data_IF_774374067046
#
_entry.id   IF_774374067046
#
_cell.length_a   1.000
_cell.length_b   1.000
_cell.length_c   1.000
_cell.angle_alpha   90.00
_cell.angle_beta   90.00
_cell.angle_gamma   90.00
#
_symmetry.space_group_name_H-M   'P 1'
#
loop_
_entity.id
_entity.type
_entity.pdbx_description
1 polymer ?
#
# COMPACT_ATOMS: atom_id res chain seq x y z
N UNK A 1 -20.23 -18.11 -5.38
CA UNK A 1 -19.94 -16.36 -5.20
C UNK A 1 -19.40 -15.75 -6.85
N UNK A 2 -19.98 -14.43 -7.08
CA UNK A 2 -19.43 -14.20 -7.42
C UNK A 2 -18.33 -12.99 -7.01
N UNK A 3 -17.37 -13.03 -7.96
CA UNK A 3 -16.27 -11.99 -8.04
C UNK A 3 -16.47 -10.24 -7.94
N UNK A 4 -16.28 -9.86 -7.08
CA UNK A 4 -16.32 -8.44 -6.44
C UNK A 4 -15.24 -7.35 -7.34
N UNK A 5 -14.39 -7.96 -7.80
CA UNK A 5 -13.05 -6.67 -7.83
C UNK A 5 -12.17 -8.22 -8.64
N UNK A 6 -10.86 -7.42 -9.40
CA UNK A 6 -10.16 -7.92 -10.09
C UNK A 6 -9.30 -8.69 -8.92
N UNK A 7 -9.14 -8.93 -7.78
CA UNK A 7 -8.33 -9.52 -6.87
C UNK A 7 -9.35 -10.42 -6.36
N UNK A 8 -10.22 -11.03 -6.52
CA UNK A 8 -11.06 -12.25 -6.23
C UNK A 8 -11.29 -13.40 -6.84
N UNK A 9 -12.30 -14.18 -6.46
CA UNK A 9 -12.31 -15.66 -7.64
C UNK A 9 -13.51 -15.47 -7.21
N UNK A 10 -14.38 -16.25 -8.30
CA UNK A 10 -15.68 -17.11 -7.99
C UNK A 10 -15.53 -17.82 -7.67
N UNK A 11 -16.38 -18.52 -6.50
CA UNK A 11 -16.73 -19.81 -5.60
C UNK A 11 -18.04 -20.19 -6.32
N UNK A 12 -17.71 -21.83 -7.08
CA UNK A 12 -18.83 -22.18 -7.13
C UNK A 12 -19.10 -23.31 -6.15
N UNK A 13 -20.21 -23.86 -5.89
CA UNK A 13 -21.21 -25.05 -5.27
C UNK A 13 -20.47 -25.99 -5.12
N UNK A 14 -19.73 -26.74 -4.59
CA UNK A 14 -19.60 -28.05 -4.94
C UNK A 14 -20.43 -29.55 -5.69
N UNK A 15 -21.47 -29.13 -5.02
CA UNK A 15 -22.65 -30.07 -5.00
C UNK A 15 -22.85 -31.03 -4.02
N UNK A 16 -21.58 -30.96 -3.09
CA UNK A 16 -21.61 -32.09 -1.50
C UNK A 16 -22.15 -31.42 -0.54
N UNK A 17 -22.30 -29.90 -0.54
CA UNK A 17 -22.83 -28.95 1.08
C UNK A 17 -23.93 -28.29 0.27
N UNK A 18 -24.80 -27.81 0.98
CA UNK A 18 -25.37 -26.82 1.16
C UNK A 18 -24.92 -25.51 1.28
N UNK A 19 -24.01 -25.38 2.12
CA UNK A 19 -22.66 -24.05 2.29
C UNK A 19 -22.03 -23.66 1.27
N UNK A 20 -21.74 -22.62 0.81
CA UNK A 20 -21.16 -21.69 -0.27
C UNK A 20 -18.83 -21.97 0.52
N UNK A 21 -18.51 -22.40 -0.95
CA UNK A 21 -17.19 -22.10 -0.04
C UNK A 21 -16.73 -20.86 0.12
N UNK A 22 -15.77 -21.49 0.85
CA UNK A 22 -14.56 -19.95 1.48
C UNK A 22 -14.38 -19.30 0.46
N UNK A 23 -14.61 -17.82 0.70
CA UNK A 23 -13.75 -16.94 -0.40
C UNK A 23 -12.54 -17.06 -0.32
N UNK A 24 -12.23 -17.09 -1.38
CA UNK A 24 -11.02 -17.14 -2.32
C UNK A 24 -10.43 -15.83 -2.99
N UNK A 25 -9.47 -15.92 -2.94
CA UNK A 25 -8.95 -14.18 -3.82
C UNK A 25 -7.77 -14.87 -4.69
N UNK A 26 -7.45 -14.16 -5.45
CA UNK A 26 -6.95 -14.01 -6.61
C UNK A 26 -5.03 -14.09 -5.87
N UNK A 27 -4.53 -14.56 -6.71
CA UNK A 27 -2.88 -14.89 -5.91
C UNK A 27 -2.17 -13.66 -5.68
N UNK A 28 -1.47 -13.68 -4.33
CA UNK A 28 -0.87 -12.37 -4.30
C UNK A 28 -0.13 -12.02 -5.48
N UNK A 29 0.73 -10.66 -5.89
CA UNK A 29 1.01 -10.62 -6.78
C UNK A 29 0.87 -10.84 -7.99
N UNK A 30 -0.57 -10.76 -8.82
CA UNK A 30 -1.27 -10.35 -9.90
C UNK A 30 -1.25 -8.93 -10.18
N UNK A 31 -1.25 -8.97 -11.12
CA UNK A 31 -1.66 -7.36 -11.83
C UNK A 31 -2.90 -7.27 -11.37
N UNK A 32 -3.42 -5.82 -10.74
CA UNK A 32 -4.92 -5.09 -10.85
C UNK A 32 -5.06 -4.00 -11.02
N UNK A 33 -6.08 -3.14 -11.16
CA UNK A 33 -6.73 -2.07 -11.83
C UNK A 33 -5.70 -1.39 -12.91
N UNK A 34 -5.88 -2.34 -13.93
CA UNK A 34 -5.01 -2.13 -15.28
C UNK A 34 -3.22 -1.59 -14.54
N UNK A 35 -2.81 -2.57 -14.37
CA UNK A 35 -1.30 -2.72 -13.74
C UNK A 35 -1.15 -1.34 -12.83
N UNK A 36 -1.84 -0.60 -12.25
CA UNK A 36 -1.64 0.31 -11.19
C UNK A 36 -1.11 -0.36 -9.61
N UNK A 37 -1.24 -1.83 -9.80
CA UNK A 37 -0.94 -2.26 -8.01
C UNK A 37 -0.72 -3.97 -8.59
N UNK A 38 -0.38 -4.62 -7.45
CA UNK A 38 -0.62 -6.26 -7.14
C UNK A 38 -1.40 -6.68 -6.33
N UNK A 39 -2.66 -7.54 -6.29
CA UNK A 39 -3.22 -8.06 -5.66
C UNK A 39 -2.71 -8.58 -4.35
N UNK A 40 -3.00 -8.50 -2.92
CA UNK A 40 -2.42 -8.54 -1.72
C UNK A 40 -3.89 -8.75 -0.91
N UNK A 41 -3.85 -10.41 -0.26
CA UNK A 41 -4.88 -10.44 0.45
C UNK A 41 -6.45 -10.25 -0.13
N UNK A 42 -7.03 -10.47 -1.54
CA UNK A 42 -7.81 -9.78 -2.15
C UNK A 42 -8.12 -8.37 -2.08
N UNK A 43 -7.50 -7.41 -1.89
CA UNK A 43 -7.19 -5.95 -1.94
C UNK A 43 -6.26 -5.44 -3.52
N UNK A 44 -6.48 -4.85 -3.92
CA UNK A 44 -5.39 -4.09 -4.84
C UNK A 44 -4.97 -3.02 -4.34
N UNK A 45 -3.69 -2.89 -2.91
CA UNK A 45 -3.09 -1.48 -2.51
C UNK A 45 -3.02 -0.97 -3.34
N UNK A 46 -2.59 0.82 -3.55
CA UNK A 46 -2.75 1.62 -4.64
C UNK A 46 -2.44 3.26 -3.85
N UNK A 47 -1.35 3.52 -3.63
CA UNK A 47 -0.74 4.90 -3.17
C UNK A 47 -1.98 6.03 -3.38
N UNK A 48 -3.00 6.25 -4.45
CA UNK A 48 -3.64 7.14 -4.80
C UNK A 48 -5.01 6.79 -3.66
N UNK A 49 -5.49 5.59 -3.61
CA UNK A 49 -6.73 5.83 -2.88
C UNK A 49 -6.40 5.78 -1.19
N UNK A 50 -5.39 4.98 -1.00
CA UNK A 50 -4.53 5.24 0.50
C UNK A 50 -4.85 7.12 0.83
N UNK A 51 -3.74 7.60 -0.12
CA UNK A 51 -4.13 9.75 -0.09
C UNK A 51 -5.56 9.46 0.38
N UNK A 52 -6.37 9.07 -0.72
CA UNK A 52 -8.32 9.71 -0.45
C UNK A 52 -8.75 9.41 0.79
N UNK A 53 -8.16 7.85 0.91
CA UNK A 53 -8.96 7.28 2.25
C UNK A 53 -8.08 8.17 3.69
N UNK A 54 -7.46 8.43 3.55
CA UNK A 54 -6.70 9.83 4.45
C UNK A 54 -7.10 10.79 4.51
N UNK A 55 -7.41 11.76 3.37
CA UNK A 55 -7.07 12.90 3.52
C UNK A 55 -8.52 13.33 2.93
N UNK A 56 -9.47 12.64 1.82
CA UNK A 56 -10.72 12.83 1.42
C UNK A 56 -10.18 12.92 -0.02
N UNK A 57 -11.53 13.39 -1.02
CA UNK A 57 -11.59 13.40 -2.47
C UNK A 57 -10.73 14.79 -2.65
N UNK A 58 -10.07 14.68 -4.05
CA UNK A 58 -9.09 15.59 -4.28
C UNK A 58 -7.72 15.35 -4.25
N UNK A 59 -7.54 14.45 -3.26
CA UNK A 59 -6.08 14.50 -3.12
C UNK A 59 -5.37 13.33 -4.22
N UNK A 60 -4.03 13.59 -4.07
CA UNK A 60 -3.36 12.83 -5.26
C UNK A 60 -2.16 12.50 -4.75
N UNK A 61 -1.33 11.26 -4.71
CA UNK A 61 0.37 10.76 -4.69
C UNK A 61 0.82 12.16 -4.72
N UNK A 62 1.75 12.77 -3.75
CA UNK A 62 2.79 13.50 -3.85
C UNK A 62 4.22 13.11 -5.18
N UNK A 63 4.88 14.06 -5.78
CA UNK A 63 6.05 13.55 -6.28
C UNK A 63 7.21 12.71 -5.56
N UNK A 64 7.74 12.38 -6.39
CA UNK A 64 8.93 11.68 -5.77
C UNK A 64 9.82 11.73 -4.94
N UNK A 65 10.33 12.98 -4.91
CA UNK A 65 10.91 14.37 -3.99
C UNK A 65 10.21 14.13 -2.70
N UNK A 66 9.25 13.67 -2.73
CA UNK A 66 8.33 13.75 -1.34
C UNK A 66 8.81 12.82 -0.69
N UNK A 67 8.76 12.04 -0.97
CA UNK A 67 9.32 10.18 -0.63
C UNK A 67 10.90 10.08 -0.46
N UNK A 68 11.83 11.09 -0.58
CA UNK A 68 13.08 11.02 0.00
C UNK A 68 13.08 11.84 1.25
N UNK A 69 12.19 12.58 1.75
CA UNK A 69 11.81 12.78 3.72
C UNK A 69 11.88 11.41 3.99
N UNK A 70 11.68 10.19 3.65
CA UNK A 70 11.42 8.85 4.40
C UNK A 70 13.18 8.66 4.62
N UNK A 71 14.43 9.35 4.35
CA UNK A 71 15.49 8.83 4.72
C UNK A 71 16.44 9.83 5.52
N UNK A 72 15.17 10.51 6.00
CA UNK A 72 15.80 11.52 6.86
C UNK A 72 15.63 11.04 8.65
N UNK A 73 14.59 10.30 8.59
CA UNK A 73 14.15 9.54 10.25
C UNK A 73 13.12 10.77 10.51
N UNK A 74 12.96 11.97 10.11
CA UNK A 74 12.90 12.99 11.02
C UNK A 74 11.20 13.54 10.49
N UNK A 75 10.60 14.43 11.50
CA UNK A 75 9.39 14.25 11.76
C UNK A 75 8.49 12.70 10.73
N UNK A 76 7.33 13.50 10.24
CA UNK A 76 6.58 12.62 9.48
C UNK A 76 7.79 11.75 8.68
N UNK A 77 8.82 11.35 8.27
CA UNK A 77 9.68 10.73 7.31
C UNK A 77 10.21 9.51 7.71
N UNK A 78 9.62 8.82 7.53
CA UNK A 78 10.43 7.28 8.47
C UNK A 78 9.89 5.82 8.11
N UNK A 79 10.47 5.02 8.06
CA UNK A 79 10.42 3.61 6.86
C UNK A 79 9.68 2.44 8.24
N UNK A 80 10.13 3.10 9.24
CA UNK A 80 9.75 2.28 10.66
C UNK A 80 9.68 2.83 11.88
N UNK A 81 9.15 2.62 12.84
CA UNK A 81 9.64 2.99 14.32
C UNK A 81 9.91 1.70 15.00
N UNK A 82 11.14 1.93 15.65
CA UNK A 82 11.20 1.27 17.04
C UNK A 82 12.10 1.42 17.73
N UNK A 83 11.49 1.02 19.02
CA UNK A 83 11.50 1.28 20.71
C UNK A 83 10.99 3.37 20.81
N UNK A 84 9.82 3.56 20.21
CA UNK A 84 9.94 5.08 19.77
C UNK A 84 10.92 5.58 19.26
N UNK A 85 11.76 5.14 18.43
CA UNK A 85 12.99 5.77 17.46
C UNK A 85 12.46 5.73 15.95
N UNK A 86 12.41 6.92 14.96
CA UNK A 86 12.17 6.80 13.75
C UNK A 86 13.29 6.36 12.82
N UNK A 87 12.99 4.81 12.63
CA UNK A 87 14.39 4.42 11.76
C UNK A 87 14.03 5.13 10.15
N UNK A 88 14.87 5.60 9.27
CA UNK A 88 15.16 5.97 8.18
C UNK A 88 15.34 5.14 6.97
N UNK A 89 14.22 5.49 6.22
CA UNK A 89 14.58 3.89 4.94
C UNK A 89 15.59 4.24 4.17
N UNK A 90 16.35 3.00 3.94
CA UNK A 90 17.21 2.98 2.50
C UNK A 90 16.54 3.65 1.28
N UNK A 91 17.36 4.19 0.61
CA UNK A 91 17.11 4.84 -0.64
C UNK A 91 16.24 3.92 -1.80
N UNK A 92 16.04 3.03 -2.12
CA UNK A 92 15.38 2.03 -2.24
C UNK A 92 13.75 1.66 -2.04
N UNK A 93 13.84 2.36 -0.59
CA UNK A 93 12.79 1.82 0.28
C UNK A 93 11.46 2.89 0.47
N UNK A 94 12.41 4.01 -0.13
CA UNK A 94 11.72 5.22 0.01
C UNK A 94 9.81 5.26 0.05
N UNK A 95 9.36 4.64 -0.79
CA UNK A 95 7.98 3.95 -1.48
C UNK A 95 7.52 3.53 -0.55
N UNK A 96 8.35 2.85 0.63
CA UNK A 96 7.53 1.96 1.92
C UNK A 96 7.47 2.28 2.79
N UNK A 97 7.72 3.69 2.94
CA UNK A 97 7.61 4.53 4.24
C UNK A 97 6.87 5.39 4.51
N UNK A 98 6.47 6.57 5.29
CA UNK A 98 5.79 7.34 5.06
C UNK A 98 4.68 7.63 3.72
N UNK A 99 3.55 7.56 3.77
CA UNK A 99 2.66 8.12 2.59
C UNK A 99 2.89 9.37 2.39
N UNK A 100 2.90 10.05 1.14
CA UNK A 100 2.93 11.81 0.68
C UNK A 100 1.90 11.94 -0.31
N UNK A 101 0.60 12.62 0.54
CA UNK A 101 -0.17 13.39 -0.80
C UNK A 101 -0.22 14.74 -0.51
N UNK A 102 -0.59 15.21 -1.87
CA UNK A 102 -0.83 16.40 -2.12
C UNK A 102 -2.23 16.54 -2.32
N UNK A 103 -2.70 18.05 -2.48
CA UNK A 103 -4.22 18.60 -3.04
C UNK A 103 -3.61 19.24 -4.26
N UNK A 104 -4.28 19.23 -5.20
CA UNK A 104 -4.19 20.10 -6.36
C UNK A 104 -3.08 19.64 -6.70
N UNK A 105 -2.42 21.21 -7.61
CA UNK A 105 -1.47 21.54 -8.05
C UNK A 105 0.05 21.70 -6.81
N UNK A 106 -0.45 21.54 -5.59
CA UNK A 106 0.40 21.61 -4.41
C UNK A 106 1.71 21.26 -4.78
N UNK A 107 3.06 21.62 -4.52
CA UNK A 107 4.34 21.23 -4.31
C UNK A 107 4.32 20.53 -2.61
N UNK A 108 3.45 20.87 -1.82
CA UNK A 108 3.69 20.70 -0.01
C UNK A 108 3.53 19.14 -0.10
N UNK A 109 4.49 18.38 0.37
CA UNK A 109 4.45 16.91 1.11
C UNK A 109 3.87 17.10 1.94
N UNK A 110 2.54 16.68 1.79
CA UNK A 110 1.40 16.45 3.43
C UNK A 110 1.80 15.28 3.60
N UNK A 111 1.79 14.97 4.85
CA UNK A 111 1.25 13.28 5.27
C UNK A 111 0.32 13.49 6.84
N UNK A 112 0.13 12.25 6.76
CA UNK A 112 -0.88 12.03 7.62
C UNK A 112 -0.42 11.20 8.89
N UNK A 113 -0.11 11.39 10.55
CA UNK A 113 -0.01 11.07 11.54
C UNK A 113 -0.82 11.12 12.43
N UNK A 114 -0.62 9.92 13.38
CA UNK A 114 -2.01 9.72 14.59
C UNK A 114 -0.51 9.44 15.61
N UNK A 115 -1.12 10.21 16.95
CA UNK A 115 -0.44 9.89 18.39
C UNK A 115 -0.56 8.26 18.78
N UNK A 116 -1.85 7.37 18.04
CA UNK A 116 -2.25 6.40 18.85
C UNK A 116 -1.69 5.30 18.05
N UNK A 117 -1.53 5.96 17.03
CA UNK A 117 -0.73 4.24 15.84
C UNK A 117 -0.11 4.67 14.64
N UNK A 118 1.35 4.21 15.31
CA UNK A 118 2.73 4.80 14.91
C UNK A 118 2.26 4.53 13.42
N UNK A 119 1.95 3.48 13.02
CA UNK A 119 1.50 3.05 11.31
C UNK A 119 0.54 3.71 10.58
N UNK A 120 -0.57 4.52 11.35
CA UNK A 120 -1.57 5.27 10.77
C UNK A 120 -0.80 6.25 9.69
N UNK A 121 -1.24 6.27 8.29
CA UNK A 121 -0.90 7.07 7.43
C UNK A 121 0.88 6.71 6.75
N UNK A 122 1.04 5.32 6.81
CA UNK A 122 2.25 4.59 6.17
C UNK A 122 1.52 3.90 4.91
N UNK A 123 2.52 3.73 4.07
CA UNK A 123 2.24 2.77 3.08
C UNK A 123 1.80 1.61 3.31
N UNK A 124 0.38 0.90 2.62
CA UNK A 124 0.15 -0.23 3.21
C UNK A 124 1.13 -1.68 2.36
N UNK A 125 1.39 -2.84 3.47
CA UNK A 125 1.96 -3.74 2.59
C UNK A 125 1.04 -4.05 1.21
N UNK A 126 2.04 -4.44 0.04
CA UNK A 126 1.65 -5.11 -0.83
C UNK A 126 1.24 -4.03 -2.37
N UNK A 127 1.82 -2.38 -1.07
CA UNK A 127 1.30 -1.42 -2.52
C UNK A 127 1.99 -1.31 -3.40
N UNK A 128 2.27 -1.36 -4.81
CA UNK A 128 3.32 -1.19 -5.90
C UNK A 128 4.13 0.29 -5.11
N UNK A 129 5.23 -0.31 -5.55
CA UNK A 129 6.64 0.60 -5.03
C UNK A 129 7.62 0.76 -6.25
N UNK A 130 7.16 -0.02 -7.43
CA UNK A 130 8.03 -0.06 -8.58
C UNK A 130 7.39 -1.17 -9.31
N UNK A 131 7.75 -1.40 -11.01
CA UNK A 131 7.50 -2.05 -11.91
C UNK A 131 8.25 -3.49 -11.41
N UNK A 132 7.44 -4.21 -10.96
CA UNK A 132 7.30 -5.88 -10.43
C UNK A 132 7.88 -5.81 -8.97
N UNK A 133 7.40 -4.88 -7.95
CA UNK A 133 7.85 -4.40 -6.59
C UNK A 133 6.78 -4.16 -5.51
N UNK A 134 6.63 -4.44 -4.38
CA UNK A 134 5.67 -4.09 -3.66
C UNK A 134 6.90 -4.15 -2.25
N UNK A 135 5.88 -3.36 -1.76
CA UNK A 135 6.33 -3.08 -0.43
C UNK A 135 5.83 -4.13 0.80
N UNK A 136 6.73 -5.08 1.43
CA UNK A 136 6.45 -5.96 2.35
C UNK A 136 7.72 -5.51 3.47
N UNK A 137 7.30 -5.50 4.68
CA UNK A 137 8.13 -5.09 6.14
C UNK A 137 8.85 -4.04 5.79
N UNK A 138 8.29 -2.84 4.97
CA UNK A 138 8.95 -1.63 4.79
C UNK A 138 10.22 -1.44 3.89
N UNK A 139 9.94 -2.33 2.89
CA UNK A 139 11.19 -2.43 2.01
C UNK A 139 10.10 -2.66 0.89
N UNK A 140 11.29 -2.18 -0.47
CA UNK A 140 10.68 -2.11 -1.69
C UNK A 140 11.07 -3.39 -2.07
N UNK A 141 10.24 -4.52 -2.24
CA UNK A 141 11.23 -5.96 -2.72
C UNK A 141 10.44 -6.52 -3.94
N UNK A 142 10.70 -7.39 -4.81
CA UNK A 142 10.19 -8.28 -5.97
C UNK A 142 9.13 -8.77 -5.57
N UNK A 143 8.08 -8.75 -6.54
CA UNK A 143 7.04 -9.32 -6.34
C UNK A 143 7.01 -10.90 -5.83
N UNK A 144 7.86 -11.40 -6.76
CA UNK A 144 8.25 -12.92 -6.73
C UNK A 144 8.93 -13.49 -5.92
N UNK A 145 9.72 -12.42 -4.64
CA UNK A 145 10.60 -12.69 -3.68
C UNK A 145 9.31 -12.62 -2.27
N UNK A 146 8.24 -11.59 -2.53
CA UNK A 146 7.75 -10.82 -1.35
C UNK A 146 6.50 -12.52 -1.36
N UNK A 147 5.98 -13.02 -2.14
CA UNK A 147 4.82 -14.03 -1.75
C UNK A 147 4.87 -15.54 -2.70
#
# INVERSE_FOLDING_TARGET
RAAKDDCDLPELCTGRSAECPTDSFQRNGHPCQNNQGYCYNGKCPIMKNQCIALMGSGVKVSRDMCFTLNQRGKGCGFCRKENGANIPCAAKDVKCGRLFCKKGNSMTCRCSVSPRDPDYGMVEPGTKCGDGMVCSNRQCVKVQTAY
#
